data_IF_665857711473
#
_entry.id   IF_665857711473
#
_cell.length_a   1.000
_cell.length_b   1.000
_cell.length_c   1.000
_cell.angle_alpha   90.00
_cell.angle_beta   90.00
_cell.angle_gamma   90.00
#
_symmetry.space_group_name_H-M   'P 1'
#
loop_
_entity.id
_entity.type
_entity.pdbx_description
1 polymer ?
#
# COMPACT_ATOMS: atom_id res chain seq x y z
N UNK A 1 20.41 0.31 -2.31
CA UNK A 1 19.98 2.00 -1.79
C UNK A 1 19.68 2.23 -0.57
N UNK A 2 20.18 2.51 0.95
CA UNK A 2 19.72 2.46 1.94
C UNK A 2 18.83 3.58 2.10
N UNK A 3 18.73 5.03 1.29
CA UNK A 3 17.77 5.64 1.33
C UNK A 3 16.37 5.85 1.45
N UNK A 4 16.07 4.05 0.14
CA UNK A 4 14.68 3.84 -0.49
C UNK A 4 13.99 3.68 1.10
N UNK A 5 14.57 3.16 2.57
CA UNK A 5 14.05 2.72 4.16
C UNK A 5 13.89 3.85 4.61
N UNK A 6 13.94 5.16 4.59
CA UNK A 6 13.82 6.36 4.97
C UNK A 6 12.92 7.62 3.95
N UNK A 7 11.95 7.55 3.83
CA UNK A 7 11.09 8.15 3.55
C UNK A 7 10.86 9.82 3.66
N UNK A 8 11.14 10.82 3.19
CA UNK A 8 10.68 12.06 3.26
C UNK A 8 9.63 12.79 4.26
N UNK A 9 8.21 12.09 3.58
CA UNK A 9 7.24 12.46 4.24
C UNK A 9 6.82 12.11 6.07
N UNK A 10 7.15 10.25 5.89
CA UNK A 10 7.00 9.63 6.71
C UNK A 10 7.79 8.79 8.03
N UNK A 11 9.07 8.55 7.02
CA UNK A 11 9.39 7.59 7.34
C UNK A 11 9.27 6.06 6.96
N UNK A 12 8.64 5.70 5.86
CA UNK A 12 7.81 5.09 5.32
C UNK A 12 8.77 4.44 4.30
N UNK A 13 9.11 3.08 4.02
CA UNK A 13 9.89 2.88 2.44
C UNK A 13 9.24 3.62 1.39
N UNK A 14 9.73 4.46 0.64
CA UNK A 14 9.40 4.64 -0.58
C UNK A 14 9.59 3.35 -1.66
N UNK A 15 8.13 3.29 -2.18
CA UNK A 15 8.30 1.88 -3.01
C UNK A 15 7.71 2.45 -4.67
N UNK A 16 7.64 1.54 -5.69
CA UNK A 16 7.26 1.80 -7.01
C UNK A 16 8.16 3.49 -7.74
N UNK A 17 9.60 3.00 -7.67
CA UNK A 17 10.00 4.29 -8.10
C UNK A 17 11.07 3.40 -8.94
N UNK A 18 11.30 4.71 -9.98
CA UNK A 18 11.87 4.30 -11.23
C UNK A 18 13.27 5.12 -11.34
N UNK A 19 14.58 4.59 -11.27
CA UNK A 19 15.49 5.47 -11.40
C UNK A 19 16.43 5.58 -12.26
N UNK A 20 16.73 6.27 -13.19
CA UNK A 20 17.75 6.34 -14.89
C UNK A 20 18.95 7.37 -14.22
N UNK A 21 20.24 6.18 -14.54
CA UNK A 21 21.33 7.69 -14.51
C UNK A 21 21.98 7.82 -15.47
N UNK A 22 22.12 9.14 -16.11
CA UNK A 22 21.96 9.62 -17.32
C UNK A 22 23.44 9.81 -17.27
N UNK A 23 24.42 10.35 -16.17
CA UNK A 23 25.45 11.11 -16.42
C UNK A 23 26.22 11.16 -15.09
N UNK A 24 27.82 11.07 -14.93
CA UNK A 24 28.57 10.99 -13.96
C UNK A 24 29.69 11.16 -14.05
N UNK A 25 30.39 12.06 -13.21
CA UNK A 25 31.79 12.17 -13.18
C UNK A 25 32.98 11.45 -12.06
N UNK A 26 33.99 11.18 -12.44
CA UNK A 26 34.23 10.06 -11.57
C UNK A 26 36.01 10.60 -11.95
N UNK A 27 36.85 11.08 -10.32
CA UNK A 27 38.11 11.55 -9.82
C UNK A 27 38.87 10.26 -9.65
N UNK A 28 39.94 9.39 -10.11
CA UNK A 28 40.86 7.93 -9.45
C UNK A 28 41.37 8.64 -8.14
N UNK A 29 41.37 9.42 -8.21
CA UNK A 29 42.36 9.78 -6.18
C UNK A 29 40.90 9.72 -4.88
N UNK A 30 39.87 10.15 -5.08
CA UNK A 30 39.08 10.78 -4.55
C UNK A 30 37.39 9.83 -4.21
N UNK A 31 37.45 9.37 -5.66
CA UNK A 31 35.94 7.86 -5.62
C UNK A 31 36.18 6.92 -4.77
N UNK A 32 35.45 6.88 -3.81
CA UNK A 32 35.27 5.50 -3.14
C UNK A 32 33.73 4.96 -3.81
N UNK A 33 33.52 3.79 -3.55
CA UNK A 33 32.12 3.48 -3.50
C UNK A 33 31.54 4.08 -2.22
N UNK A 34 31.68 4.35 -1.37
CA UNK A 34 31.18 5.17 -0.01
C UNK A 34 30.57 6.49 -0.73
N UNK A 35 31.78 7.28 -1.48
CA UNK A 35 30.87 8.44 -2.19
C UNK A 35 29.96 8.27 -3.16
N UNK A 36 29.99 7.70 -4.01
CA UNK A 36 28.81 7.45 -5.10
C UNK A 36 27.64 6.85 -4.16
N UNK A 37 27.71 6.10 -3.08
CA UNK A 37 26.51 5.90 -1.86
C UNK A 37 26.37 7.47 -1.45
N UNK A 38 26.77 8.02 -0.89
CA UNK A 38 26.58 9.09 -0.19
C UNK A 38 25.76 10.15 -1.38
N UNK A 39 26.43 10.67 -2.59
CA UNK A 39 26.04 11.13 -3.40
C UNK A 39 24.33 10.69 -3.86
N UNK A 40 24.61 9.35 -4.41
CA UNK A 40 22.74 8.83 -4.65
C UNK A 40 22.24 8.79 -3.62
N UNK A 41 22.35 8.71 -2.19
CA UNK A 41 21.64 9.42 -1.51
C UNK A 41 20.95 10.85 -0.71
N UNK A 42 21.64 11.64 -1.73
CA UNK A 42 21.82 12.95 -1.85
C UNK A 42 20.67 13.66 -2.66
N UNK A 43 20.57 13.27 -4.24
CA UNK A 43 20.22 12.96 -4.99
C UNK A 43 18.53 12.35 -5.38
N UNK A 44 18.55 11.38 -4.40
CA UNK A 44 17.36 10.70 -4.06
C UNK A 44 16.39 11.26 -3.61
N UNK A 45 16.94 12.17 -2.09
CA UNK A 45 16.41 13.01 -1.21
C UNK A 45 15.67 14.29 -1.99
N UNK A 46 16.44 15.22 -2.87
CA UNK A 46 16.26 16.27 -3.71
C UNK A 46 14.60 15.64 -4.73
N UNK A 47 15.19 14.57 -5.43
CA UNK A 47 14.68 14.02 -6.03
C UNK A 47 12.84 14.03 -5.89
N UNK A 48 12.77 12.61 -4.46
CA UNK A 48 11.31 12.69 -4.31
C UNK A 48 11.05 13.90 -3.27
N UNK A 49 11.33 15.18 -2.92
CA UNK A 49 11.19 16.80 -2.79
C UNK A 49 9.86 17.20 -3.73
N UNK A 50 10.69 17.00 -5.08
CA UNK A 50 10.29 17.41 -6.44
C UNK A 50 9.69 16.34 -6.93
N UNK A 51 9.34 15.06 -6.13
CA UNK A 51 7.95 13.95 -7.20
C UNK A 51 6.83 14.15 -6.36
N UNK A 52 6.53 14.99 -5.54
CA UNK A 52 5.30 15.12 -5.05
C UNK A 52 4.70 13.94 -4.04
N UNK A 53 5.56 13.01 -3.25
CA UNK A 53 5.40 11.81 -2.79
C UNK A 53 4.38 11.80 -1.77
N UNK A 54 3.42 10.75 -2.46
CA UNK A 54 2.07 10.70 -1.90
C UNK A 54 2.14 9.51 -0.55
N UNK A 55 1.30 9.25 0.38
CA UNK A 55 1.39 8.34 1.19
C UNK A 55 0.28 7.59 0.81
N UNK A 56 0.59 5.64 0.43
CA UNK A 56 -0.12 5.03 -0.06
C UNK A 56 -0.49 4.03 1.19
N UNK A 57 -2.33 3.55 1.24
CA UNK A 57 -2.53 2.97 1.98
C UNK A 57 -2.83 1.74 1.77
N UNK A 58 -2.31 0.57 2.36
CA UNK A 58 -3.03 -0.89 1.97
C UNK A 58 -4.64 -1.23 2.04
N UNK A 59 -4.76 -1.57 0.65
CA UNK A 59 -6.38 -2.04 0.39
C UNK A 59 -6.49 -3.11 0.43
N UNK A 60 -6.94 -4.03 0.97
CA UNK A 60 -7.61 -5.27 1.51
C UNK A 60 -8.87 -5.74 0.64
N UNK A 61 -8.23 -7.09 0.06
CA UNK A 61 -9.28 -7.94 -0.79
C UNK A 61 -10.29 -8.80 0.42
N UNK A 62 -11.45 -8.59 0.90
CA UNK A 62 -11.99 -9.28 2.23
C UNK A 62 -13.43 -10.06 1.09
N UNK A 63 -13.32 -11.24 1.42
CA UNK A 63 -14.88 -12.30 0.74
C UNK A 63 -15.65 -12.13 2.41
N UNK A 64 -16.60 -12.04 2.29
CA UNK A 64 -17.89 -12.70 3.58
C UNK A 64 -18.76 -13.29 2.62
N UNK A 65 -18.72 -14.54 3.39
CA UNK A 65 -19.67 -15.68 3.23
C UNK A 65 -20.44 -15.77 4.18
N UNK A 66 -22.44 -15.32 3.46
CA UNK A 66 -23.15 -15.29 4.36
C UNK A 66 -24.16 -15.77 3.77
N UNK A 67 -25.21 -16.49 4.85
CA UNK A 67 -26.53 -16.58 3.90
C UNK A 67 -27.43 -15.77 3.42
N UNK A 68 -28.40 -15.41 2.78
CA UNK A 68 -29.09 -14.68 1.55
C UNK A 68 -30.14 -13.41 2.57
N UNK A 69 -30.11 -13.79 3.59
CA UNK A 69 -30.65 -13.02 5.05
C UNK A 69 -29.85 -11.92 5.48
N UNK A 70 -28.44 -12.35 5.24
CA UNK A 70 -27.75 -11.39 6.20
C UNK A 70 -26.80 -10.44 5.21
N UNK A 71 -27.08 -10.46 4.19
CA UNK A 71 -26.47 -9.98 2.89
C UNK A 71 -26.54 -8.57 3.19
N UNK A 72 -28.02 -7.62 3.25
CA UNK A 72 -28.05 -6.25 3.68
C UNK A 72 -27.23 -5.63 4.49
N UNK A 73 -26.77 -6.77 6.14
CA UNK A 73 -26.27 -5.90 6.72
C UNK A 73 -25.18 -5.60 6.79
N UNK A 74 -24.92 -6.58 5.75
CA UNK A 74 -23.21 -7.17 5.53
C UNK A 74 -22.81 -5.67 4.89
N UNK A 75 -23.22 -5.79 3.46
CA UNK A 75 -23.36 -4.71 2.47
C UNK A 75 -23.16 -3.26 3.22
N UNK A 76 -24.28 -2.88 4.09
CA UNK A 76 -24.12 -1.29 4.97
C UNK A 76 -23.14 -1.57 6.16
N UNK A 77 -22.12 -2.38 6.71
CA UNK A 77 -21.25 -2.43 7.43
C UNK A 77 -19.80 -2.02 6.35
N UNK A 78 -19.89 -2.99 5.27
CA UNK A 78 -19.18 -2.53 4.15
C UNK A 78 -19.10 -1.04 3.72
N UNK A 79 -19.83 -0.51 3.45
CA UNK A 79 -20.18 0.76 2.93
C UNK A 79 -19.93 1.95 4.29
N UNK A 80 -20.05 1.61 5.25
CA UNK A 80 -19.74 2.27 6.71
C UNK A 80 -18.54 2.65 7.09
N UNK A 81 -17.68 1.67 5.83
CA UNK A 81 -16.32 1.09 6.11
C UNK A 81 -15.37 2.07 5.46
N UNK A 82 -15.93 2.60 4.31
CA UNK A 82 -15.76 3.02 2.70
C UNK A 82 -14.72 1.95 2.09
N UNK A 83 -15.42 1.11 2.10
CA UNK A 83 -15.11 -0.19 1.18
C UNK A 83 -16.37 -0.15 -0.27
N UNK A 84 -15.50 -0.45 -1.40
CA UNK A 84 -16.05 -0.73 -2.28
C UNK A 84 -16.38 -2.04 -2.56
N UNK A 85 -17.51 -2.56 -2.94
CA UNK A 85 -18.35 -3.71 -2.91
C UNK A 85 -17.74 -3.97 -4.63
N UNK A 86 -17.31 -4.89 -4.54
CA UNK A 86 -17.38 -5.59 -5.88
C UNK A 86 -18.92 -6.34 -6.87
N UNK A 87 -17.87 -7.53 -6.95
CA UNK A 87 -19.35 -8.69 -7.60
C UNK A 87 -19.37 -9.10 -5.95
N UNK A 88 -20.91 -9.92 -6.14
CA UNK A 88 -21.49 -10.61 -5.37
C UNK A 88 -21.39 -12.13 -6.15
N UNK A 89 -21.35 -13.12 -5.60
CA UNK A 89 -21.27 -14.86 -6.33
C UNK A 89 -22.06 -15.43 -5.36
N UNK A 90 -23.37 -16.15 -6.14
CA UNK A 90 -23.48 -17.59 -5.18
C UNK A 90 -22.88 -18.76 -4.92
N UNK A 91 -22.50 -19.15 -3.78
CA UNK A 91 -22.37 -20.92 -3.67
C UNK A 91 -23.29 -21.47 -2.83
N UNK A 92 -24.11 -22.01 -3.70
CA UNK A 92 -25.10 -22.81 -2.77
C UNK A 92 -25.72 -21.93 -2.49
N UNK A 93 -26.03 -22.20 -1.18
CA UNK A 93 -27.22 -22.12 0.14
C UNK A 93 -26.44 -20.05 0.54
N UNK A 94 -25.57 -20.06 -0.02
CA UNK A 94 -24.27 -18.81 0.68
C UNK A 94 -23.92 -17.77 -0.52
N UNK A 95 -24.33 -16.75 -0.25
CA UNK A 95 -23.52 -15.37 -0.82
C UNK A 95 -22.32 -15.18 -0.42
N UNK A 96 -21.38 -15.12 -1.84
CA UNK A 96 -20.45 -14.50 -1.17
C UNK A 96 -19.80 -13.49 -1.70
N UNK A 97 -19.31 -12.26 -0.80
CA UNK A 97 -19.06 -11.01 -1.29
C UNK A 97 -18.00 -10.61 -1.23
N UNK A 98 -17.50 -10.03 -2.82
CA UNK A 98 -16.05 -9.35 -2.40
C UNK A 98 -16.20 -8.00 -2.99
N UNK A 99 -15.10 -7.67 -1.68
CA UNK A 99 -15.32 -6.13 -0.99
C UNK A 99 -13.99 -5.75 -1.20
N UNK A 100 -13.32 -4.61 -1.41
CA UNK A 100 -11.98 -4.06 -1.47
C UNK A 100 -11.98 -3.05 0.07
N UNK A 101 -11.67 -3.20 1.01
CA UNK A 101 -11.66 -2.41 2.25
C UNK A 101 -10.64 -1.63 2.85
N UNK A 102 -10.20 -0.53 2.61
CA UNK A 102 -8.61 0.20 3.34
C UNK A 102 -8.24 -0.38 4.74
N UNK A 103 -6.99 -0.77 4.98
CA UNK A 103 -6.97 -1.39 6.17
C UNK A 103 -7.13 -0.84 7.50
N UNK A 104 -7.43 0.76 7.55
CA UNK A 104 -7.33 0.89 9.01
C UNK A 104 -8.91 0.79 9.40
N UNK A 105 -9.54 -0.31 9.29
CA UNK A 105 -10.78 -0.64 9.40
C UNK A 105 -11.29 -1.79 9.64
N UNK A 106 -10.00 -2.18 9.28
CA UNK A 106 -10.14 -4.49 9.89
C UNK A 106 -10.38 -4.79 10.92
N UNK A 107 -9.41 -3.73 12.03
CA UNK A 107 -9.61 -3.94 12.82
C UNK A 107 -10.69 -4.77 13.89
N UNK A 108 -11.83 -3.82 13.49
CA UNK A 108 -12.66 -4.00 14.27
C UNK A 108 -14.16 -5.12 13.47
N UNK A 109 -13.51 -5.53 12.75
CA UNK A 109 -14.32 -6.73 12.02
C UNK A 109 -14.21 -7.79 12.40
N UNK A 110 -13.42 -8.32 13.69
CA UNK A 110 -13.12 -9.61 14.36
C UNK A 110 -14.78 -9.78 15.31
N UNK A 111 -15.56 -9.92 15.14
CA UNK A 111 -17.02 -10.07 15.47
C UNK A 111 -16.82 -11.72 14.95
N UNK A 112 -16.64 -12.62 15.98
CA UNK A 112 -16.36 -14.18 16.07
C UNK A 112 -17.75 -14.50 15.12
N UNK A 113 -18.01 -14.58 14.34
CA UNK A 113 -19.29 -15.45 13.43
C UNK A 113 -18.53 -16.78 12.62
N UNK A 114 -18.04 -17.69 13.57
CA UNK A 114 -17.96 -19.44 13.09
C UNK A 114 -17.25 -19.84 14.19
N UNK A 115 -17.79 -20.67 14.97
CA UNK A 115 -17.27 -21.37 16.06
C UNK A 115 -17.44 -21.38 17.13
#
# INVERSE_FOLDING_TARGET
MQAKETGVIAGFPVIDFEVELIDGASHDVDSSVLAFEIAARAAFREAVEKAAPRLLEPIMKVEVITPEEYVGDIIGDLNSRRGNVGGMDQRGNARSIDAMVRWQICLVISIPCVL
#
